data_IF_819053384977
#
_entry.id   IF_819053384977
#
_cell.length_a   1.000
_cell.length_b   1.000
_cell.length_c   1.000
_cell.angle_alpha   90.00
_cell.angle_beta   90.00
_cell.angle_gamma   90.00
#
_symmetry.space_group_name_H-M   'P 1'
#
loop_
_entity.id
_entity.type
_entity.pdbx_description
1 polymer ?
#
# COMPACT_ATOMS: atom_id res chain seq x y z
N UNK A 1 5.05 -27.89 44.81
CA UNK A 1 4.13 -26.55 44.51
C UNK A 1 4.95 -26.12 43.29
N UNK A 2 4.13 -26.25 42.17
CA UNK A 2 5.21 -25.63 40.78
C UNK A 2 4.60 -24.27 40.85
N UNK A 3 5.54 -23.77 39.82
CA UNK A 3 5.47 -22.65 39.78
C UNK A 3 4.37 -22.36 37.96
N UNK A 4 3.66 -21.48 38.47
CA UNK A 4 2.69 -21.26 36.87
C UNK A 4 3.03 -20.25 36.10
N UNK A 5 3.06 -20.06 34.86
CA UNK A 5 3.42 -20.08 33.66
C UNK A 5 1.77 -19.33 32.99
N UNK A 6 2.72 -18.25 33.03
CA UNK A 6 1.71 -17.02 32.48
C UNK A 6 1.80 -15.40 32.79
N UNK A 7 1.60 -14.54 31.69
CA UNK A 7 1.38 -14.38 30.31
C UNK A 7 2.88 -13.63 29.84
N UNK A 8 3.43 -14.15 28.92
CA UNK A 8 4.05 -13.04 27.86
C UNK A 8 2.86 -12.73 26.91
N UNK A 9 2.39 -11.14 27.33
CA UNK A 9 1.88 -10.14 26.57
C UNK A 9 2.93 -10.47 25.06
N UNK A 10 2.35 -11.74 24.30
CA UNK A 10 3.03 -11.14 22.89
C UNK A 10 2.11 -10.47 22.51
N UNK A 11 3.14 -8.65 21.88
CA UNK A 11 3.29 -7.70 21.32
C UNK A 11 3.17 -8.43 19.76
N UNK A 12 1.51 -8.99 19.71
CA UNK A 12 1.39 -9.44 17.84
C UNK A 12 1.27 -8.03 17.80
N UNK A 13 2.38 -7.60 17.27
CA UNK A 13 2.65 -6.65 15.90
C UNK A 13 2.47 -7.19 14.41
N UNK A 14 0.78 -6.46 14.85
CA UNK A 14 0.12 -7.11 13.05
C UNK A 14 1.03 -6.66 12.76
N UNK A 15 1.39 -7.34 10.99
CA UNK A 15 1.90 -6.23 10.42
C UNK A 15 0.74 -5.50 9.37
N UNK A 16 0.75 -4.56 9.47
CA UNK A 16 0.37 -3.35 8.86
C UNK A 16 1.02 -3.45 7.62
N UNK A 17 0.66 -4.55 6.41
CA UNK A 17 0.65 -4.21 5.29
C UNK A 17 0.73 -2.80 4.96
N UNK A 18 1.06 -2.29 5.32
CA UNK A 18 1.33 -0.55 4.79
C UNK A 18 2.16 -1.12 3.55
N UNK A 19 2.00 -0.93 2.58
CA UNK A 19 2.40 -0.48 1.58
C UNK A 19 3.26 0.83 1.62
N UNK A 20 3.71 1.06 2.15
CA UNK A 20 4.63 2.39 2.57
C UNK A 20 5.83 2.11 1.39
N UNK A 21 5.58 2.68 0.05
CA UNK A 21 6.33 3.34 -0.82
C UNK A 21 6.84 4.53 0.10
N UNK A 22 7.90 4.65 1.18
CA UNK A 22 8.39 5.68 1.28
C UNK A 22 9.27 6.03 0.70
N UNK A 23 8.58 6.96 -0.14
CA UNK A 23 9.31 7.97 -0.82
C UNK A 23 8.94 9.06 -0.30
N UNK A 24 9.86 9.48 0.75
CA UNK A 24 10.17 10.68 1.61
C UNK A 24 11.66 10.72 2.00
N UNK A 25 12.15 11.71 0.98
CA UNK A 25 13.37 12.62 1.75
C UNK A 25 14.67 12.05 1.58
N UNK A 26 15.40 12.24 0.87
CA UNK A 26 17.06 12.19 0.94
C UNK A 26 16.68 13.66 1.36
N UNK A 27 17.00 14.06 3.04
CA UNK A 27 17.62 14.98 3.33
C UNK A 27 18.91 15.25 3.46
N UNK A 28 19.93 14.97 2.61
CA UNK A 28 21.31 15.14 2.24
C UNK A 28 21.53 16.75 2.30
N UNK A 29 22.44 16.23 4.06
CA UNK A 29 23.30 18.05 4.11
C UNK A 29 24.20 18.40 2.73
N UNK A 30 24.45 19.64 2.56
CA UNK A 30 25.43 20.14 1.71
C UNK A 30 26.48 20.01 2.63
N UNK A 31 27.54 18.44 2.04
CA UNK A 31 29.10 18.82 2.36
C UNK A 31 29.56 18.97 1.16
N UNK A 32 30.49 19.78 0.97
CA UNK A 32 31.44 20.01 0.15
C UNK A 32 32.59 19.10 -0.89
N UNK A 33 32.55 19.54 -1.96
CA UNK A 33 33.94 18.51 -2.25
C UNK A 33 33.68 16.90 -2.26
N UNK A 34 33.96 16.46 -3.44
CA UNK A 34 35.33 15.21 -3.54
C UNK A 34 34.58 15.12 -5.13
N UNK A 35 35.69 15.31 -6.01
CA UNK A 35 35.75 14.36 -7.19
C UNK A 35 35.49 13.40 -7.28
N UNK A 36 34.46 12.68 -7.46
CA UNK A 36 34.70 11.12 -7.85
C UNK A 36 33.45 10.76 -8.92
N UNK A 37 34.07 10.63 -10.04
CA UNK A 37 32.93 10.16 -10.92
C UNK A 37 31.84 9.51 -10.50
N UNK A 38 30.60 9.55 -10.22
CA UNK A 38 29.38 8.86 -9.77
C UNK A 38 29.49 8.15 -11.46
N UNK A 39 29.12 6.70 -11.15
CA UNK A 39 28.94 5.87 -12.41
C UNK A 39 27.27 6.73 -12.22
N UNK A 40 26.80 7.04 -13.72
CA UNK A 40 26.01 7.50 -14.19
C UNK A 40 24.95 6.58 -13.47
N UNK A 41 23.77 6.99 -13.07
CA UNK A 41 22.45 5.79 -12.83
C UNK A 41 22.05 4.95 -14.11
N UNK A 42 22.49 3.83 -14.11
CA UNK A 42 21.80 3.05 -15.45
C UNK A 42 20.19 2.86 -15.37
N UNK A 43 19.89 3.55 -15.47
CA UNK A 43 18.55 3.67 -15.49
C UNK A 43 17.80 2.83 -16.65
N UNK A 44 17.85 1.45 -15.87
CA UNK A 44 16.60 0.37 -16.70
C UNK A 44 15.66 1.47 -17.08
N UNK A 45 15.48 1.33 -18.63
CA UNK A 45 14.03 1.78 -18.47
C UNK A 45 12.94 0.78 -18.55
N UNK A 46 12.24 0.97 -18.28
CA UNK A 46 10.90 0.11 -18.08
C UNK A 46 10.13 -0.33 -19.35
N UNK A 47 10.13 -2.08 -18.95
CA UNK A 47 9.45 -2.32 -20.24
C UNK A 47 8.31 -2.07 -20.86
N UNK A 48 7.85 -1.91 -22.14
CA UNK A 48 6.92 -1.35 -23.06
C UNK A 48 5.59 -2.20 -21.98
N UNK A 49 5.94 -3.12 -22.22
CA UNK A 49 4.88 -4.64 -21.64
C UNK A 49 4.79 -4.04 -19.95
N UNK A 50 5.13 -3.42 -19.24
CA UNK A 50 5.36 -3.19 -17.36
C UNK A 50 4.59 -2.04 -17.83
N UNK A 51 4.85 -0.58 -18.56
CA UNK A 51 4.65 0.67 -18.13
C UNK A 51 3.03 0.98 -18.35
N UNK A 52 2.08 0.21 -19.01
CA UNK A 52 0.60 0.47 -18.56
C UNK A 52 0.60 0.21 -17.05
N UNK A 53 0.67 -0.97 -16.82
CA UNK A 53 0.63 -1.75 -15.41
C UNK A 53 1.74 -0.61 -14.09
N UNK A 54 2.66 -0.20 -14.48
CA UNK A 54 3.76 0.94 -13.81
C UNK A 54 3.07 2.25 -13.57
N UNK A 55 2.41 2.71 -14.65
CA UNK A 55 1.50 3.73 -14.55
C UNK A 55 0.45 3.85 -13.40
N UNK A 56 -0.15 2.54 -14.02
CA UNK A 56 -1.48 2.27 -12.92
C UNK A 56 -1.31 1.96 -11.19
N UNK A 57 -0.71 1.62 -11.25
CA UNK A 57 0.44 1.66 -9.85
C UNK A 57 0.44 3.10 -9.44
N UNK A 58 1.41 3.84 -9.89
CA UNK A 58 1.17 4.99 -9.52
C UNK A 58 -0.19 6.21 -9.70
N UNK A 59 -0.99 6.08 -10.40
CA UNK A 59 -1.95 6.55 -9.99
C UNK A 59 -3.06 6.28 -9.28
N UNK A 60 -2.52 4.80 -8.84
CA UNK A 60 -3.12 4.03 -7.84
C UNK A 60 -2.98 4.89 -6.33
N UNK A 61 -1.01 4.74 -6.05
CA UNK A 61 -0.63 5.68 -4.94
C UNK A 61 -1.43 6.96 -4.83
N UNK A 62 -1.56 7.05 -5.81
CA UNK A 62 -1.94 9.02 -5.62
C UNK A 62 -3.15 9.15 -5.17
N UNK A 63 -4.24 8.16 -6.02
CA UNK A 63 -5.84 7.99 -5.56
C UNK A 63 -6.06 7.56 -4.32
N UNK A 64 -4.91 6.65 -3.31
CA UNK A 64 -5.04 6.53 -2.60
C UNK A 64 -4.49 7.18 -1.42
N UNK A 65 -3.32 8.14 -1.52
CA UNK A 65 -2.77 9.15 -0.83
C UNK A 65 -3.30 10.37 0.59
N UNK A 66 -4.96 10.54 -0.20
CA UNK A 66 -5.77 10.95 0.83
C UNK A 66 -6.50 10.24 2.10
N UNK A 67 -6.43 8.27 2.15
CA UNK A 67 -7.18 7.47 2.74
C UNK A 67 -5.77 7.14 4.03
N UNK A 68 -4.60 8.04 3.35
CA UNK A 68 -3.09 7.67 4.17
C UNK A 68 -3.23 8.35 5.09
N UNK A 69 -3.39 9.82 5.12
CA UNK A 69 -3.73 10.92 6.06
C UNK A 69 -4.33 10.68 7.14
N UNK A 70 -4.97 9.49 7.05
CA UNK A 70 -6.36 9.49 8.41
C UNK A 70 -5.77 8.47 9.23
N UNK A 71 -5.01 7.58 9.79
CA UNK A 71 -4.27 7.34 10.45
C UNK A 71 -3.23 8.37 11.14
N UNK A 72 -2.95 9.61 10.86
CA UNK A 72 -2.18 10.48 11.22
C UNK A 72 -2.62 11.29 11.91
N UNK A 73 -4.15 12.04 11.27
CA UNK A 73 -4.31 13.15 11.54
C UNK A 73 -5.92 12.83 11.76
N UNK A 74 -6.73 12.34 12.16
CA UNK A 74 -7.73 11.92 12.75
C UNK A 74 -8.72 12.59 11.88
N UNK A 75 -9.12 13.08 10.70
CA UNK A 75 -10.10 13.76 9.73
C UNK A 75 -10.16 13.83 8.32
N UNK A 76 -10.82 12.43 8.27
CA UNK A 76 -11.35 11.52 6.81
C UNK A 76 -12.79 12.73 6.64
N UNK A 77 -12.33 14.22 6.42
CA UNK A 77 -13.35 15.22 6.97
C UNK A 77 -13.37 15.08 8.78
N UNK A 78 -13.80 16.00 9.35
CA UNK A 78 -15.12 16.46 9.29
C UNK A 78 -16.58 15.54 9.31
N UNK A 79 -16.45 14.35 8.75
CA UNK A 79 -16.63 13.13 8.13
C UNK A 79 -18.24 12.84 7.62
N UNK A 80 -17.59 12.81 6.52
CA UNK A 80 -19.37 12.64 5.14
C UNK A 80 -18.65 12.57 4.13
N UNK A 81 -19.31 13.32 2.98
CA UNK A 81 -18.87 12.90 1.22
C UNK A 81 -17.60 13.03 0.96
N UNK A 82 -16.98 13.11 1.25
CA UNK A 82 -15.23 13.69 1.22
C UNK A 82 -14.95 11.71 1.09
N UNK A 83 -15.14 11.45 2.42
CA UNK A 83 -14.35 9.74 2.24
C UNK A 83 -15.35 9.01 1.46
N UNK A 84 -16.89 9.27 0.99
CA UNK A 84 -17.52 8.15 0.15
C UNK A 84 -16.29 8.74 -1.29
N UNK A 85 -16.37 9.50 -1.80
CA UNK A 85 -15.40 9.99 -2.81
C UNK A 85 -14.51 10.01 -2.98
N UNK A 86 -13.26 9.80 -1.54
CA UNK A 86 -12.04 9.15 -1.89
C UNK A 86 -11.60 7.89 -2.13
N UNK A 87 -12.92 6.83 -1.12
CA UNK A 87 -12.80 5.51 -1.05
C UNK A 87 -13.22 5.11 -2.51
N UNK A 88 -14.32 6.15 -3.14
CA UNK A 88 -14.80 5.88 -4.83
C UNK A 88 -13.73 5.78 -5.84
N UNK A 89 -12.83 6.64 -5.62
CA UNK A 89 -11.87 7.21 -6.18
C UNK A 89 -10.94 5.98 -6.39
N UNK A 90 -10.44 5.66 -4.85
CA UNK A 90 -9.53 3.90 -4.59
C UNK A 90 -9.92 2.90 -5.38
N UNK A 91 -11.37 2.89 -5.22
CA UNK A 91 -11.91 1.85 -5.94
C UNK A 91 -11.95 1.58 -7.32
N UNK A 92 -11.98 2.61 -8.09
CA UNK A 92 -11.83 2.91 -9.54
C UNK A 92 -10.76 2.94 -9.48
N UNK A 93 -9.51 2.89 -9.37
CA UNK A 93 -8.08 3.61 -9.43
C UNK A 93 -7.62 1.31 -8.89
N UNK A 94 -8.27 1.02 -8.50
CA UNK A 94 -8.14 -0.48 -8.11
C UNK A 94 -8.41 -0.98 -9.30
N UNK A 95 -9.77 -1.11 -9.88
CA UNK A 95 -10.06 -1.44 -11.07
C UNK A 95 -9.37 -0.85 -12.52
N UNK A 96 -9.18 -0.36 -12.28
CA UNK A 96 -7.72 0.16 -13.30
C UNK A 96 -6.37 -0.21 -13.30
N UNK A 97 -6.19 -0.74 -11.84
CA UNK A 97 -4.87 -1.24 -11.88
C UNK A 97 -4.98 -2.86 -11.46
N UNK A 98 -6.01 -3.79 -11.86
CA UNK A 98 -6.39 -5.33 -12.18
C UNK A 98 -6.26 -5.26 -13.87
N UNK A 99 -6.92 -4.14 -14.44
CA UNK A 99 -7.07 -4.15 -16.15
C UNK A 99 -6.06 -3.86 -16.38
N UNK A 100 -4.86 -2.76 -16.00
CA UNK A 100 -3.42 -2.58 -16.56
C UNK A 100 -2.49 -3.79 -16.07
N UNK A 101 -2.81 -5.01 -14.98
CA UNK A 101 -1.80 -6.42 -14.83
C UNK A 101 -2.17 -7.36 -15.63
N UNK A 102 -0.32 -6.93 -15.89
CA UNK A 102 0.09 -8.23 -16.88
C UNK A 102 -0.67 -9.52 -16.47
N UNK A 103 -1.22 -10.63 -17.41
CA UNK A 103 -2.23 -12.01 -17.37
C UNK A 103 -1.32 -12.48 -16.04
N UNK A 104 0.13 -12.69 -16.41
CA UNK A 104 0.47 -13.62 -14.72
C UNK A 104 0.60 -13.08 -13.53
N UNK A 105 -0.07 -11.54 -13.29
CA UNK A 105 -0.50 -10.84 -12.03
C UNK A 105 -1.94 -10.35 -11.74
N UNK A 106 -2.50 -11.00 -12.76
CA UNK A 106 -4.43 -10.42 -12.47
C UNK A 106 -4.56 -10.62 -11.53
N UNK A 107 -4.83 -11.40 -11.36
CA UNK A 107 -5.28 -12.92 -10.07
C UNK A 107 -4.98 -12.45 -8.83
N UNK A 108 -3.49 -12.15 -8.73
CA UNK A 108 -2.86 -11.73 -7.24
C UNK A 108 -3.65 -10.18 -7.36
N UNK A 109 -3.77 -9.15 -8.50
CA UNK A 109 -3.62 -7.80 -7.96
C UNK A 109 -5.34 -7.98 -7.64
N UNK A 110 -5.81 -8.69 -8.33
CA UNK A 110 -7.63 -8.75 -7.89
C UNK A 110 -7.28 -8.84 -6.52
N UNK A 111 -7.41 -10.02 -6.36
CA UNK A 111 -7.56 -10.65 -4.43
C UNK A 111 -7.03 -9.63 -3.86
N UNK A 112 -5.69 -8.62 -4.06
CA UNK A 112 -5.28 -7.47 -3.11
C UNK A 112 -6.14 -6.98 -2.91
N UNK A 113 -6.88 -6.33 -4.20
CA UNK A 113 -7.25 -5.11 -4.34
C UNK A 113 -9.25 -5.76 -3.63
N UNK A 114 -9.24 -7.07 -3.64
CA UNK A 114 -10.77 -7.32 -2.60
C UNK A 114 -10.68 -7.14 -1.75
N UNK A 115 -9.34 -7.55 -0.93
CA UNK A 115 -8.85 -7.31 0.42
C UNK A 115 -8.95 -5.90 0.89
N UNK A 116 -8.51 -4.87 0.16
CA UNK A 116 -8.34 -3.08 0.34
C UNK A 116 -10.11 -3.26 0.34
N UNK A 117 -10.88 -3.38 -0.29
CA UNK A 117 -12.59 -3.25 -0.55
C UNK A 117 -12.61 -3.43 0.77
N UNK A 118 -12.65 -4.71 1.45
CA UNK A 118 -13.29 -4.89 2.77
C UNK A 118 -12.45 -3.41 3.47
N UNK A 119 -11.18 -3.99 4.19
CA UNK A 119 -10.74 -2.37 4.51
C UNK A 119 -11.79 -1.29 4.71
N UNK A 120 -11.43 -0.43 3.32
CA UNK A 120 -12.70 0.65 2.84
C UNK A 120 -14.10 0.61 3.37
N UNK A 121 -14.54 -0.28 3.12
CA UNK A 121 -16.01 -0.84 3.54
C UNK A 121 -15.98 -0.49 5.22
N UNK A 122 -15.02 -1.07 5.78
CA UNK A 122 -14.94 -1.02 7.17
C UNK A 122 -14.99 0.52 7.62
N UNK A 123 -14.40 1.53 7.27
CA UNK A 123 -13.76 2.29 7.41
C UNK A 123 -15.11 3.52 6.95
N UNK A 124 -15.41 3.26 5.86
CA UNK A 124 -16.98 4.09 5.81
C UNK A 124 -17.97 3.93 6.37
N UNK A 125 -17.96 2.30 7.10
CA UNK A 125 -18.98 1.78 7.98
C UNK A 125 -18.63 2.77 9.52
N UNK A 126 -17.35 3.18 9.38
CA UNK A 126 -16.68 3.61 11.32
C UNK A 126 -16.74 5.32 10.64
N UNK A 127 -17.39 5.73 9.75
CA UNK A 127 -17.49 7.20 9.61
C UNK A 127 -15.78 7.82 9.64
N UNK A 128 -15.02 7.16 9.29
CA UNK A 128 -13.48 7.48 8.68
C UNK A 128 -12.82 7.43 9.68
N UNK A 129 -12.98 6.85 11.04
CA UNK A 129 -12.79 5.98 12.35
C UNK A 129 -11.69 4.82 11.86
N UNK A 130 -10.31 5.00 11.48
CA UNK A 130 -9.31 3.69 11.08
C UNK A 130 -9.18 3.37 12.58
N UNK A 131 -8.77 3.86 13.82
CA UNK A 131 -8.78 2.75 14.90
C UNK A 131 -9.96 1.92 14.53
N UNK A 132 -11.36 2.42 14.92
CA UNK A 132 -12.48 1.77 14.78
C UNK A 132 -12.47 0.34 13.48
N UNK A 133 -12.43 1.22 12.11
CA UNK A 133 -12.19 -0.20 11.16
C UNK A 133 -11.22 -0.87 11.52
N UNK A 134 -10.00 -0.97 11.75
CA UNK A 134 -9.04 -1.49 11.98
C UNK A 134 -9.04 -2.99 12.58
N UNK A 135 -10.72 -2.98 13.92
CA UNK A 135 -10.94 -3.94 14.64
C UNK A 135 -11.88 -4.45 14.37
N UNK A 136 -12.22 -4.15 13.37
CA UNK A 136 -13.29 -4.90 12.10
C UNK A 136 -12.92 -6.66 11.95
N UNK A 137 -13.86 -7.55 12.74
CA UNK A 137 -12.92 -8.83 12.33
C UNK A 137 -12.77 -8.83 11.03
N UNK A 138 -14.05 -8.31 10.04
CA UNK A 138 -13.74 -8.67 8.43
C UNK A 138 -12.23 -8.64 8.19
N UNK A 139 -11.87 -6.95 8.32
CA UNK A 139 -10.72 -6.55 7.95
C UNK A 139 -9.53 -7.70 8.07
N UNK A 140 -9.23 -8.66 9.38
CA UNK A 140 -8.49 -9.09 9.91
C UNK A 140 -8.29 -10.43 8.90
N UNK A 141 -10.03 -10.91 8.68
CA UNK A 141 -9.89 -12.20 8.11
C UNK A 141 -9.41 -11.97 6.80
N UNK A 142 -9.48 -10.83 6.07
CA UNK A 142 -9.47 -10.49 4.39
C UNK A 142 -8.08 -10.89 4.37
N UNK A 143 -7.51 -10.04 5.12
CA UNK A 143 -5.88 -9.35 5.15
C UNK A 143 -4.96 -10.52 5.62
N UNK A 144 -5.27 -11.71 6.28
CA UNK A 144 -4.11 -12.18 7.16
C UNK A 144 -4.58 -13.38 6.05
N UNK A 145 -4.99 -13.94 5.54
CA UNK A 145 -4.68 -15.46 4.57
C UNK A 145 -3.30 -15.39 3.69
N UNK A 146 -2.80 -16.55 3.66
CA UNK A 146 -1.96 -17.02 3.40
C UNK A 146 -2.18 -16.50 1.60
N UNK A 147 -3.46 -16.37 0.91
CA UNK A 147 -3.27 -16.22 -0.18
C UNK A 147 -3.07 -14.52 -0.28
N UNK A 148 -3.47 -13.78 0.24
CA UNK A 148 -3.42 -12.49 0.01
C UNK A 148 -2.30 -12.32 0.69
N UNK A 149 -1.64 -12.73 1.51
CA UNK A 149 -0.42 -12.19 1.83
C UNK A 149 1.15 -12.75 0.59
N UNK A 150 1.01 -13.95 0.34
CA UNK A 150 1.58 -14.26 -0.97
C UNK A 150 1.28 -13.24 -2.31
N UNK A 151 0.26 -12.97 -2.60
CA UNK A 151 -0.22 -12.41 -3.56
C UNK A 151 0.01 -10.72 -3.26
N UNK A 152 0.37 -10.02 -2.42
CA UNK A 152 0.61 -9.22 -2.04
C UNK A 152 2.74 -8.77 -2.49
N UNK A 153 3.28 -9.86 -1.86
CA UNK A 153 4.39 -10.37 -1.67
C UNK A 153 4.28 -10.14 -3.53
N UNK A 154 4.21 -10.80 -4.21
CA UNK A 154 4.35 -11.40 -5.71
C UNK A 154 4.09 -9.68 -6.25
N UNK A 155 3.10 -9.05 -6.02
CA UNK A 155 3.21 -7.89 -7.06
C UNK A 155 3.42 -6.56 -6.31
N UNK A 156 4.37 -6.81 -5.02
CA UNK A 156 5.32 -5.41 -4.82
C UNK A 156 6.40 -6.19 -5.40
N UNK A 157 6.79 -7.27 -5.51
CA UNK A 157 8.18 -7.80 -5.74
C UNK A 157 8.78 -7.19 -7.66
N UNK A 158 7.05 -7.80 -8.21
CA UNK A 158 7.27 -7.54 -9.48
C UNK A 158 7.08 -6.03 -9.96
N UNK A 159 6.69 -4.59 -8.79
CA UNK A 159 6.67 -3.84 -9.13
C UNK A 159 7.93 -3.19 -8.83
N UNK A 160 8.72 -3.50 -7.47
CA UNK A 160 10.20 -2.89 -7.57
C UNK A 160 11.16 -3.82 -8.79
N UNK A 161 10.87 -4.42 -9.32
CA UNK A 161 11.70 -5.33 -10.52
C UNK A 161 11.37 -4.25 -11.72
N UNK A 162 10.46 -3.74 -11.87
CA UNK A 162 9.80 -3.69 -13.16
C UNK A 162 9.20 -2.14 -13.35
N UNK A 163 8.89 -1.70 -12.27
CA UNK A 163 8.09 -0.36 -12.15
C UNK A 163 9.15 1.13 -11.58
N UNK A 164 10.12 0.46 -11.30
CA UNK A 164 11.65 1.67 -10.98
C UNK A 164 12.34 1.95 -12.00
N UNK A 165 11.57 2.77 -12.88
CA UNK A 165 12.70 3.42 -13.73
C UNK A 165 12.58 4.75 -13.17
N UNK A 166 13.69 5.59 -13.22
CA UNK A 166 14.13 6.88 -13.05
C UNK A 166 13.59 7.70 -12.54
N UNK A 167 13.37 7.69 -10.88
CA UNK A 167 13.24 9.09 -10.06
C UNK A 167 13.87 9.95 -10.41
N UNK A 168 13.31 10.69 -11.21
CA UNK A 168 14.13 11.83 -11.81
C UNK A 168 13.67 13.03 -11.04
#
# INVERSE_FOLDING_TARGET
MGPVPGVLRSLGAAPVVALAVALLGGCGGSVADADTARPAPTTRPVSPQAAPFCAAVQANADAIRPLNGLSLSGSLNAAGDGLTAAVTRARLSGVALVNAAPDQLRDDVQRVVNALDVERNALVAAGGDAARAARDPAVTAANSTPEVIGAGQRVSTYVQQNCQAGSR
#
